data_IF_527357531355
#
_entry.id   IF_527357531355
#
_cell.length_a   1.000
_cell.length_b   1.000
_cell.length_c   1.000
_cell.angle_alpha   90.00
_cell.angle_beta   90.00
_cell.angle_gamma   90.00
#
_symmetry.space_group_name_H-M   'P 1'
#
loop_
_entity.id
_entity.type
_entity.pdbx_description
1 polymer ?
#
# COMPACT_ATOMS: atom_id res chain seq x y z
N UNK A 1 3.42 -16.66 19.19
CA UNK A 1 3.41 -15.46 17.61
C UNK A 1 5.16 -16.02 17.12
N UNK A 2 5.14 -16.35 16.23
CA UNK A 2 6.34 -16.71 15.59
C UNK A 2 7.20 -15.58 15.45
N UNK A 3 8.72 -15.92 15.74
CA UNK A 3 10.05 -15.03 15.44
C UNK A 3 10.02 -15.14 13.39
N UNK A 4 10.31 -14.26 12.85
CA UNK A 4 10.33 -14.03 11.58
C UNK A 4 11.12 -13.15 11.10
N UNK A 5 12.08 -13.39 9.99
CA UNK A 5 13.21 -12.39 9.43
C UNK A 5 12.41 -11.35 8.74
N UNK A 6 12.73 -10.17 8.77
CA UNK A 6 12.23 -8.85 8.11
C UNK A 6 13.33 -8.26 7.60
N UNK A 7 13.45 -8.86 6.35
CA UNK A 7 14.73 -8.37 5.62
C UNK A 7 14.50 -6.65 4.83
N UNK A 8 13.18 -6.19 5.28
CA UNK A 8 13.07 -5.12 5.07
C UNK A 8 13.46 -3.78 5.84
N UNK A 9 13.52 -4.76 7.20
CA UNK A 9 14.13 -3.67 8.42
C UNK A 9 15.48 -4.69 8.93
N UNK A 10 16.06 -5.57 8.59
CA UNK A 10 16.95 -6.09 8.48
C UNK A 10 16.91 -6.75 9.85
N UNK A 11 15.62 -7.47 10.85
CA UNK A 11 16.08 -7.95 11.82
C UNK A 11 14.61 -9.02 12.01
N UNK A 12 14.93 -9.41 13.03
CA UNK A 12 13.91 -11.05 13.10
C UNK A 12 12.77 -9.57 13.91
N UNK A 13 11.22 -10.42 13.74
CA UNK A 13 10.34 -9.58 14.29
C UNK A 13 9.27 -10.79 15.37
N UNK A 14 8.37 -10.22 15.91
CA UNK A 14 7.64 -11.42 16.04
C UNK A 14 6.15 -11.17 14.75
N UNK A 15 5.98 -12.15 14.37
CA UNK A 15 4.73 -12.16 13.28
C UNK A 15 3.56 -13.13 13.94
N UNK A 16 2.19 -13.42 13.81
CA UNK A 16 1.04 -14.38 14.38
C UNK A 16 1.44 -16.29 13.59
N UNK A 17 2.16 -15.60 12.79
CA UNK A 17 2.11 -17.08 11.92
C UNK A 17 3.88 -17.08 10.88
N UNK A 18 4.17 -18.24 10.88
CA UNK A 18 5.74 -18.84 10.40
C UNK A 18 5.82 -18.22 9.36
N UNK A 19 6.60 -18.54 9.21
CA UNK A 19 7.39 -16.99 7.91
C UNK A 19 7.09 -18.43 6.80
N UNK A 20 6.88 -17.59 5.58
CA UNK A 20 6.00 -18.27 4.29
C UNK A 20 6.56 -17.14 3.44
N UNK A 21 7.27 -17.67 2.29
CA UNK A 21 8.13 -17.25 1.25
C UNK A 21 7.19 -17.54 -0.46
N UNK A 22 6.70 -17.15 -1.06
CA UNK A 22 6.19 -17.10 -2.58
C UNK A 22 7.73 -17.71 -2.80
N UNK A 23 7.72 -18.85 -4.26
CA UNK A 23 8.11 -18.88 -5.14
C UNK A 23 8.75 -17.44 -5.59
N UNK A 24 8.06 -16.68 -5.99
CA UNK A 24 8.47 -15.47 -6.81
C UNK A 24 7.55 -14.29 -5.65
N UNK A 25 8.47 -12.93 -6.04
CA UNK A 25 7.11 -11.95 -5.18
C UNK A 25 6.88 -10.59 -6.16
N UNK A 26 5.85 -11.00 -6.87
CA UNK A 26 5.26 -9.94 -7.30
C UNK A 26 5.30 -8.41 -6.85
N UNK A 27 6.13 -7.67 -7.28
CA UNK A 27 6.67 -6.38 -7.11
C UNK A 27 6.31 -5.54 -8.31
N UNK A 28 6.70 -3.99 -7.34
CA UNK A 28 6.45 -2.68 -8.66
C UNK A 28 7.17 -1.87 -7.94
N UNK A 29 7.96 -0.68 -8.41
CA UNK A 29 8.68 0.58 -8.22
C UNK A 29 8.08 1.54 -9.05
N UNK A 30 7.65 2.39 -8.23
CA UNK A 30 7.10 3.79 -8.90
C UNK A 30 8.33 5.00 -8.45
N UNK A 31 8.30 5.29 -9.72
CA UNK A 31 9.39 6.80 -9.86
C UNK A 31 8.87 7.65 -9.81
N UNK A 32 8.81 8.25 -8.64
CA UNK A 32 7.88 9.36 -8.09
C UNK A 32 8.10 11.36 -9.10
N UNK A 33 9.37 10.72 -9.44
CA UNK A 33 10.76 12.10 -10.29
C UNK A 33 9.54 12.19 -11.81
N UNK A 34 9.00 11.28 -12.25
CA UNK A 34 8.57 10.95 -13.01
C UNK A 34 6.86 11.54 -13.18
N UNK A 35 5.84 11.19 -11.82
CA UNK A 35 4.61 11.15 -11.68
C UNK A 35 4.03 12.62 -11.97
N UNK A 36 3.15 12.25 -12.96
CA UNK A 36 2.74 14.00 -13.45
C UNK A 36 0.99 13.76 -12.76
N UNK A 37 0.97 13.31 -11.78
CA UNK A 37 -0.47 13.61 -11.07
C UNK A 37 -1.90 12.87 -11.99
N UNK A 38 -1.74 12.60 -13.19
CA UNK A 38 -2.90 12.48 -14.16
C UNK A 38 -3.87 11.51 -13.95
N UNK A 39 -4.12 10.77 -12.82
CA UNK A 39 -5.13 9.76 -12.46
C UNK A 39 -5.47 8.85 -13.59
N UNK A 40 -4.61 8.82 -14.53
CA UNK A 40 -4.94 7.75 -15.49
C UNK A 40 -5.10 6.01 -15.00
N UNK A 41 -4.15 6.06 -13.91
CA UNK A 41 -3.61 4.46 -13.22
C UNK A 41 -4.60 4.69 -12.24
N UNK A 42 -5.50 5.30 -11.73
CA UNK A 42 -6.58 5.37 -10.59
C UNK A 42 -7.56 4.99 -11.21
N UNK A 43 -8.14 5.51 -12.74
CA UNK A 43 -8.86 5.47 -13.23
C UNK A 43 -8.87 4.00 -14.55
N UNK A 44 -7.79 3.76 -14.78
CA UNK A 44 -7.40 2.23 -15.36
C UNK A 44 -7.98 0.87 -14.18
N UNK A 45 -7.60 1.23 -13.08
CA UNK A 45 -8.02 0.10 -12.15
C UNK A 45 -9.44 0.52 -11.56
N UNK A 46 -10.04 1.41 -11.80
CA UNK A 46 -11.63 1.57 -11.47
C UNK A 46 -12.68 1.86 -12.43
N UNK A 47 -12.32 1.66 -13.59
CA UNK A 47 -13.16 1.11 -14.80
C UNK A 47 -13.16 -0.58 -14.64
N UNK A 48 -11.75 -1.39 -14.64
CA UNK A 48 -11.61 -2.79 -14.65
C UNK A 48 -12.19 -3.50 -13.55
N UNK A 49 -12.12 -2.98 -12.54
CA UNK A 49 -12.12 -3.83 -11.25
C UNK A 49 -12.95 -2.97 -10.21
N UNK A 50 -13.50 -2.17 -10.08
CA UNK A 50 -14.43 -1.50 -9.18
C UNK A 50 -15.32 -0.82 -9.31
N UNK A 51 -15.86 -1.06 -10.56
CA UNK A 51 -17.05 -0.04 -11.20
C UNK A 51 -18.58 -1.03 -10.65
N UNK A 52 -18.56 -1.82 -9.75
CA UNK A 52 -19.71 -2.38 -9.33
C UNK A 52 -20.64 -1.99 -8.20
N UNK A 53 -21.54 -2.11 -7.68
CA UNK A 53 -22.77 -1.81 -6.92
C UNK A 53 -21.60 -1.89 -5.15
N UNK A 54 -21.59 -0.88 -4.57
CA UNK A 54 -20.72 -0.44 -3.05
C UNK A 54 -19.45 -0.54 -3.28
N UNK A 55 -18.89 -0.66 -4.51
CA UNK A 55 -17.91 -0.07 -5.16
C UNK A 55 -16.74 1.22 -5.46
N UNK A 56 -18.30 2.13 -5.29
CA UNK A 56 -17.73 3.17 -5.97
C UNK A 56 -17.06 4.39 -5.08
N UNK A 57 -16.88 4.22 -3.78
CA UNK A 57 -15.96 4.43 -3.21
C UNK A 57 -14.50 3.72 -3.57
N UNK A 58 -14.54 2.84 -3.93
CA UNK A 58 -12.69 1.97 -3.52
C UNK A 58 -11.98 2.17 -4.66
N UNK A 59 -11.39 3.21 -4.25
CA UNK A 59 -9.52 3.50 -5.00
C UNK A 59 -8.53 2.70 -4.97
N UNK A 60 -8.90 1.10 -5.25
CA UNK A 60 -7.46 -0.16 -5.58
C UNK A 60 -6.54 0.68 -5.51
N UNK A 61 -6.39 1.44 -7.12
CA UNK A 61 -4.89 2.46 -7.21
C UNK A 61 -5.43 3.53 -7.10
N UNK A 62 -4.72 4.85 -6.15
CA UNK A 62 -5.55 5.89 -5.99
C UNK A 62 -3.96 7.13 -6.35
N UNK A 63 -4.01 7.88 -6.67
CA UNK A 63 -2.83 8.95 -6.83
C UNK A 63 -3.44 10.49 -5.74
N UNK A 64 -2.04 10.96 -5.11
CA UNK A 64 -2.57 11.57 -3.58
C UNK A 64 -1.53 12.84 -4.24
N UNK A 65 -1.76 13.87 -3.81
CA UNK A 65 -0.79 14.84 -3.89
C UNK A 65 -0.27 14.92 -1.98
N UNK A 66 1.27 15.20 -1.98
CA UNK A 66 1.98 15.17 -0.47
C UNK A 66 2.73 16.39 -0.74
N UNK A 67 2.51 17.02 0.40
CA UNK A 67 2.11 16.38 1.88
C UNK A 67 0.35 16.63 2.12
N UNK A 68 -0.05 16.70 1.67
CA UNK A 68 -1.34 17.34 1.99
C UNK A 68 -2.60 16.57 1.80
N UNK A 69 -2.73 16.13 0.58
CA UNK A 69 -3.61 15.05 -0.06
C UNK A 69 -3.38 13.39 0.52
N UNK A 70 -4.37 12.67 0.53
CA UNK A 70 -4.29 11.29 1.51
C UNK A 70 -6.16 11.06 1.18
N UNK A 71 -5.83 9.69 0.96
CA UNK A 71 -7.14 8.86 0.84
C UNK A 71 -6.93 7.67 1.51
N UNK A 72 -7.44 6.63 2.62
CA UNK A 72 -8.24 7.83 2.91
C UNK A 72 -7.63 9.40 3.74
N UNK A 73 -8.83 9.95 4.35
CA UNK A 73 -8.16 11.21 5.14
C UNK A 73 -7.34 10.87 6.01
N UNK A 74 -5.68 11.80 5.80
CA UNK A 74 -4.83 11.41 6.83
C UNK A 74 -4.18 9.67 7.49
N UNK A 75 -4.73 9.04 6.43
CA UNK A 75 -4.20 7.66 6.79
C UNK A 75 -2.78 7.38 7.41
N UNK A 76 -1.76 7.83 6.78
CA UNK A 76 -0.46 7.89 7.11
C UNK A 76 -0.53 8.70 8.12
N UNK A 77 -1.07 9.65 8.60
CA UNK A 77 -0.47 10.64 9.95
C UNK A 77 -1.00 10.11 11.20
N UNK A 78 -2.28 9.64 11.02
CA UNK A 78 -3.16 9.03 11.88
C UNK A 78 -2.60 7.27 12.26
N UNK A 79 -1.70 6.66 11.47
CA UNK A 79 -1.10 5.41 11.61
C UNK A 79 0.13 5.87 12.42
N UNK A 80 1.06 6.46 11.86
CA UNK A 80 2.41 7.36 12.53
C UNK A 80 2.05 7.66 14.08
N UNK A 81 1.17 8.70 13.90
CA UNK A 81 0.90 8.95 15.82
C UNK A 81 0.27 8.12 16.63
N UNK A 82 -0.27 6.62 15.83
CA UNK A 82 -0.32 5.69 17.07
C UNK A 82 1.03 4.65 17.48
N UNK A 83 2.04 4.78 16.37
CA UNK A 83 3.17 4.11 16.58
C UNK A 83 4.10 4.75 17.36
N UNK A 84 4.07 6.38 16.97
CA UNK A 84 4.79 7.25 17.67
C UNK A 84 6.28 7.40 16.48
N UNK A 85 7.12 8.33 17.39
CA UNK A 85 8.62 8.27 16.16
C UNK A 85 9.64 7.07 16.36
N UNK A 86 9.93 6.29 15.25
CA UNK A 86 10.89 5.29 15.22
C UNK A 86 12.26 5.53 14.73
N UNK A 87 12.90 4.56 14.98
CA UNK A 87 14.47 4.86 14.88
C UNK A 87 15.28 3.36 13.85
N UNK A 88 16.22 4.01 13.57
CA UNK A 88 16.84 3.02 12.68
C UNK A 88 18.40 3.42 13.03
N UNK A 89 18.84 2.43 13.20
CA UNK A 89 20.42 2.15 13.55
C UNK A 89 21.02 1.62 12.03
N UNK A 90 21.66 2.16 11.56
CA UNK A 90 22.25 2.39 10.41
C UNK A 90 21.26 1.65 9.27
N UNK A 91 21.63 0.62 8.91
CA UNK A 91 20.48 0.11 7.87
C UNK A 91 19.59 -0.94 8.78
N UNK A 92 19.57 -0.93 9.99
CA UNK A 92 18.63 -1.99 11.15
C UNK A 92 17.31 -1.26 11.53
N UNK A 93 16.23 -1.51 11.22
CA UNK A 93 14.87 -0.34 12.24
C UNK A 93 15.27 -0.89 13.64
N UNK A 94 15.50 -0.37 14.34
CA UNK A 94 15.33 -0.38 15.73
C UNK A 94 14.13 -0.32 16.63
N UNK A 95 12.98 0.94 16.22
CA UNK A 95 11.87 0.89 16.35
C UNK A 95 11.05 -0.58 16.78
N UNK A 96 9.67 -0.49 17.04
CA UNK A 96 8.67 -1.20 17.36
C UNK A 96 7.92 -1.43 15.94
N UNK A 97 7.85 -2.38 15.22
CA UNK A 97 6.64 -2.90 14.20
C UNK A 97 5.52 -2.71 14.90
N UNK A 98 4.59 -2.23 13.73
CA UNK A 98 2.83 -2.52 14.07
C UNK A 98 1.93 -3.74 14.82
N UNK A 99 2.68 -5.00 14.63
CA UNK A 99 2.67 -5.94 15.44
C UNK A 99 3.52 -5.99 16.83
N UNK A 100 4.61 -4.89 17.13
CA UNK A 100 4.93 -5.34 18.91
C UNK A 100 4.19 -4.07 19.22
N UNK A 101 3.99 -3.22 18.56
CA UNK A 101 3.79 -2.04 19.59
C UNK A 101 2.10 -2.08 19.74
N UNK A 102 1.29 -3.79 19.23
CA UNK A 102 0.02 -3.77 19.27
C UNK A 102 -0.21 -3.63 21.11
N UNK A 103 -1.54 -2.86 21.38
CA UNK A 103 -2.20 -3.31 22.85
C UNK A 103 -2.48 -4.87 23.02
N UNK A 104 -2.55 -4.59 24.50
CA UNK A 104 -2.92 -6.25 25.05
C UNK A 104 -4.04 -6.65 24.80
N UNK A 105 -3.86 -7.78 23.96
CA UNK A 105 -5.00 -8.49 23.32
C UNK A 105 -5.53 -8.08 21.69
N UNK A 106 -4.98 -6.77 21.23
CA UNK A 106 -5.05 -6.50 20.05
C UNK A 106 -3.69 -7.09 19.07
N UNK A 107 -4.04 -7.51 17.98
CA UNK A 107 -2.83 -8.07 16.98
C UNK A 107 -2.39 -7.37 16.12
N UNK A 108 -2.70 -5.81 16.06
CA UNK A 108 -1.52 -5.01 15.73
C UNK A 108 -2.08 -3.20 16.08
N UNK A 109 -1.50 -2.54 15.93
CA UNK A 109 -1.79 -1.13 16.43
C UNK A 109 -2.35 -1.13 14.61
N UNK A 110 -3.72 -0.27 15.30
CA UNK A 110 -4.38 0.00 13.95
C UNK A 110 -5.76 0.92 14.49
N UNK A 111 -6.51 1.29 13.42
CA UNK A 111 -7.57 2.25 13.43
C UNK A 111 -8.63 2.24 12.23
N UNK A 112 -9.84 2.68 12.84
CA UNK A 112 -10.54 2.47 11.67
C UNK A 112 -10.99 3.39 11.46
N UNK A 113 -11.27 3.73 9.85
CA UNK A 113 -11.29 4.86 8.66
C UNK A 113 -12.68 4.94 9.17
N UNK A 114 -13.65 5.91 8.91
CA UNK A 114 -15.05 6.42 9.13
C UNK A 114 -15.35 6.74 7.41
N UNK A 115 -16.57 6.28 7.13
CA UNK A 115 -17.41 7.07 6.03
C UNK A 115 -16.89 8.57 4.63
N UNK A 116 -16.50 9.46 6.18
CA UNK A 116 -16.61 10.81 6.18
C UNK A 116 -14.59 10.39 5.16
N UNK A 117 -13.94 9.85 6.00
CA UNK A 117 -12.64 9.72 5.43
C UNK A 117 -12.42 9.06 4.37
N UNK A 118 -13.60 8.75 3.47
CA UNK A 118 -13.68 7.89 2.49
C UNK A 118 -14.63 8.77 0.89
N UNK A 119 -14.99 10.18 1.93
CA UNK A 119 -16.13 11.10 1.28
C UNK A 119 -15.11 11.46 0.27
N UNK A 120 -14.40 12.16 0.23
CA UNK A 120 -13.50 13.27 -0.45
C UNK A 120 -12.37 12.67 -1.71
N UNK A 121 -12.66 11.73 -2.41
CA UNK A 121 -10.92 11.19 -2.71
C UNK A 121 -10.28 12.48 -3.72
N UNK A 122 -9.45 12.19 -3.51
CA UNK A 122 -8.30 13.47 -4.48
C UNK A 122 -8.24 14.61 -3.24
N UNK A 123 -8.93 14.89 -2.46
CA UNK A 123 -8.80 16.34 -1.62
C UNK A 123 -7.35 16.59 -0.78
N UNK A 124 -7.32 17.77 -1.42
CA UNK A 124 -5.57 18.31 -1.43
C UNK A 124 -5.13 17.91 -2.78
N UNK A 125 -5.59 18.04 -3.46
CA UNK A 125 -4.91 18.14 -4.97
C UNK A 125 -4.28 19.51 -4.90
N UNK A 126 -2.98 19.23 -5.25
CA UNK A 126 -2.22 20.20 -6.16
C UNK A 126 -1.83 20.92 -4.75
N UNK A 127 -2.24 20.85 -3.43
CA UNK A 127 -1.88 21.27 -2.18
C UNK A 127 -1.32 21.63 -1.77
N UNK A 128 0.12 22.85 -1.44
CA UNK A 128 1.79 22.79 -1.13
C UNK A 128 1.54 22.94 0.70
N UNK A 129 2.79 22.22 0.86
CA UNK A 129 3.46 22.67 2.03
C UNK A 129 3.05 23.67 3.00
N UNK A 130 2.58 24.94 2.26
CA UNK A 130 2.15 26.31 2.75
C UNK A 130 0.85 26.76 2.18
N UNK A 131 -0.09 27.41 3.21
CA UNK A 131 -0.97 27.95 2.96
C UNK A 131 -1.06 29.13 2.03
N UNK A 132 -1.65 29.75 1.00
CA UNK A 132 -1.41 30.88 -0.06
C UNK A 132 -2.33 31.81 0.69
N UNK A 133 -1.95 32.35 1.89
CA UNK A 133 -3.01 33.68 2.41
C UNK A 133 -2.58 34.86 2.35
N UNK A 134 -3.15 34.97 1.24
CA UNK A 134 -3.06 36.88 0.85
C UNK A 134 -2.19 37.52 0.67
N UNK A 135 -1.00 37.31 -0.55
CA UNK A 135 -0.14 38.22 -1.00
C UNK A 135 0.47 37.71 -2.30
N UNK A 136 1.12 38.06 -3.40
CA UNK A 136 1.67 37.53 -4.20
C UNK A 136 2.74 36.69 -3.84
N UNK A 137 3.10 35.66 -4.24
CA UNK A 137 4.54 34.89 -3.38
C UNK A 137 5.14 35.30 -4.84
N UNK A 138 6.52 35.63 -4.54
CA UNK A 138 7.56 35.47 -5.42
C UNK A 138 8.45 34.89 -5.41
N UNK A 139 8.93 33.83 -6.53
CA UNK A 139 9.76 33.19 -6.82
C UNK A 139 11.14 33.15 -5.17
N UNK A 140 11.51 32.26 -4.61
CA UNK A 140 13.10 32.73 -3.93
C UNK A 140 13.60 31.09 -3.81
N UNK A 141 14.82 31.17 -4.08
CA UNK A 141 15.86 30.24 -3.95
C UNK A 141 16.14 29.74 -2.47
N UNK A 142 15.80 28.63 -2.13
CA UNK A 142 15.56 27.09 -2.27
C UNK A 142 14.03 27.79 -2.38
N UNK A 143 13.12 26.46 -3.28
CA UNK A 143 11.85 27.07 -3.62
C UNK A 143 11.15 26.47 -1.48
N UNK A 144 10.72 27.37 -1.25
CA UNK A 144 10.18 27.24 0.00
C UNK A 144 8.70 25.98 -0.26
N UNK A 145 7.98 26.26 -1.00
CA UNK A 145 6.87 25.74 -2.10
C UNK A 145 6.79 24.56 -2.51
N UNK A 146 6.15 23.53 -2.07
CA UNK A 146 6.78 22.08 -2.85
C UNK A 146 5.35 21.28 -2.65
N UNK A 147 5.46 20.44 -3.33
CA UNK A 147 4.62 19.31 -3.31
C UNK A 147 4.95 17.93 -4.45
N UNK A 148 4.51 17.17 -4.43
CA UNK A 148 4.59 15.99 -5.19
C UNK A 148 3.77 14.78 -5.29
N UNK A 149 3.76 14.13 -6.56
CA UNK A 149 2.33 13.28 -6.76
C UNK A 149 2.53 11.36 -6.14
N UNK A 150 2.13 11.15 -4.94
CA UNK A 150 2.09 10.23 -4.37
C UNK A 150 0.96 8.65 -4.90
N UNK A 151 1.07 7.94 -6.19
CA UNK A 151 0.74 6.88 -6.58
C UNK A 151 0.61 5.95 -5.33
N UNK A 152 -0.42 5.36 -4.77
CA UNK A 152 -0.84 4.11 -4.16
C UNK A 152 -1.51 2.75 -4.35
N UNK A 153 -1.14 1.69 -4.24
CA UNK A 153 -1.87 0.36 -3.92
C UNK A 153 -1.70 -0.82 -3.40
N UNK A 154 -2.16 -1.67 -2.96
CA UNK A 154 -2.29 -2.72 -2.07
C UNK A 154 -0.53 -3.12 -2.00
N UNK A 155 0.67 -3.22 -0.95
CA UNK A 155 1.84 -3.11 -1.65
C UNK A 155 2.11 -5.15 -1.64
N UNK A 156 1.14 -6.21 -0.98
CA UNK A 156 1.22 -7.39 -1.31
C UNK A 156 2.42 -8.33 -0.30
N UNK A 157 2.45 -7.47 1.10
CA UNK A 157 3.23 -7.23 2.12
C UNK A 157 3.82 -8.73 2.13
N UNK A 158 5.18 -9.02 2.50
CA UNK A 158 6.10 -9.87 2.65
C UNK A 158 5.23 -10.59 4.23
N UNK A 159 4.68 -9.45 4.77
CA UNK A 159 4.06 -9.57 6.19
C UNK A 159 2.79 -9.16 6.61
N UNK A 160 1.98 -9.07 5.51
CA UNK A 160 0.18 -8.36 5.52
C UNK A 160 0.07 -8.91 6.73
N UNK A 161 -0.65 -7.44 7.41
CA UNK A 161 -1.18 -6.95 8.80
C UNK A 161 -2.45 -7.23 8.45
N UNK A 162 -3.47 -7.31 7.28
CA UNK A 162 -4.51 -8.04 7.30
C UNK A 162 -5.29 -9.37 7.04
N UNK A 163 -3.71 -10.02 6.56
CA UNK A 163 -3.70 -11.37 6.38
C UNK A 163 -4.34 -12.13 7.82
N UNK A 164 -2.90 -11.47 9.26
CA UNK A 164 -3.27 -11.71 10.13
C UNK A 164 -4.16 -11.24 11.03
N UNK A 165 -4.52 -10.01 10.62
CA UNK A 165 -5.54 -9.79 11.34
C UNK A 165 -7.39 -10.44 11.35
N UNK A 166 -7.15 -11.33 10.25
CA UNK A 166 -8.36 -12.20 9.97
C UNK A 166 -8.73 -13.20 10.81
N UNK A 167 -9.99 -13.40 11.63
CA UNK A 167 -10.04 -14.16 12.28
C UNK A 167 -10.68 -15.70 11.46
N UNK A 168 -11.22 -15.60 10.26
CA UNK A 168 -12.12 -16.43 9.53
C UNK A 168 -10.57 -17.10 8.57
N UNK A 169 -9.34 -16.28 8.58
CA UNK A 169 -8.57 -16.46 7.52
C UNK A 169 -8.64 -16.79 5.75
N UNK A 170 -10.23 -15.94 5.69
CA UNK A 170 -10.25 -15.11 4.48
C UNK A 170 -9.17 -14.65 3.30
N UNK A 171 -7.88 -13.96 3.79
CA UNK A 171 -7.18 -13.30 3.20
C UNK A 171 -5.95 -14.47 3.46
N UNK A 172 -5.34 -14.39 1.91
CA UNK A 172 -4.24 -15.65 1.97
C UNK A 172 -3.18 -14.88 0.94
N UNK A 173 -2.36 -15.24 0.91
CA UNK A 173 -1.08 -15.01 0.27
C UNK A 173 -0.67 -16.08 -0.99
N UNK A 174 -0.66 -15.86 -2.24
CA UNK A 174 -0.43 -16.60 -3.35
C UNK A 174 1.31 -17.36 -3.01
N UNK A 175 1.37 -18.75 -3.14
CA UNK A 175 2.38 -19.58 -3.08
C UNK A 175 3.26 -19.25 -4.58
N UNK A 176 2.70 -19.01 -5.25
CA UNK A 176 3.10 -18.97 -7.08
C UNK A 176 3.63 -17.30 -7.05
N UNK A 177 3.69 -16.29 -6.46
CA UNK A 177 3.64 -15.17 -7.25
C UNK A 177 3.50 -13.67 -5.82
N UNK A 178 3.34 -14.43 -4.54
CA UNK A 178 3.25 -13.34 -3.24
C UNK A 178 1.93 -12.42 -3.25
N UNK A 179 0.82 -12.90 -4.06
CA UNK A 179 -0.22 -11.50 -4.29
C UNK A 179 -0.63 -11.85 -3.35
N UNK A 180 -1.19 -11.08 -2.37
CA UNK A 180 -2.39 -11.05 -1.19
C UNK A 180 -3.73 -11.05 -1.85
N UNK A 181 -4.62 -11.75 -1.53
CA UNK A 181 -6.15 -12.42 -2.30
C UNK A 181 -7.13 -11.89 -0.98
N UNK A 182 -8.29 -11.40 -0.60
CA UNK A 182 -9.66 -11.74 -0.32
C UNK A 182 -10.12 -12.71 -0.98
N UNK A 183 -10.57 -14.21 -0.32
CA UNK A 183 -11.88 -14.98 -0.57
C UNK A 183 -12.94 -14.83 -0.52
N UNK A 184 -13.94 -13.93 -1.30
CA UNK A 184 -14.74 -13.40 -1.09
C UNK A 184 -16.43 -14.43 -0.47
N UNK A 185 -15.73 -15.59 -0.96
CA UNK A 185 -17.22 -16.47 -0.22
C UNK A 185 -16.97 -16.66 0.81
N UNK A 186 -15.58 -16.87 1.01
CA UNK A 186 -15.16 -17.12 2.71
C UNK A 186 -15.71 -15.75 3.83
N UNK A 187 -15.17 -14.94 3.17
CA UNK A 187 -15.83 -13.61 4.35
C UNK A 187 -17.10 -12.91 4.58
N UNK A 188 -16.94 -12.42 5.61
CA UNK A 188 -18.11 -12.59 6.42
C UNK A 188 -18.37 -10.62 6.82
N UNK A 189 -17.35 -9.74 6.37
CA UNK A 189 -17.49 -7.88 6.36
C UNK A 189 -17.23 -7.98 8.29
N UNK A 190 -16.02 -8.67 9.03
CA UNK A 190 -16.10 -7.92 9.92
C UNK A 190 -14.91 -7.11 10.70
N UNK A 191 -14.52 -7.14 9.28
CA UNK A 191 -13.69 -5.15 9.39
C UNK A 191 -12.29 -5.30 9.61
N UNK A 192 -12.16 -6.37 10.39
CA UNK A 192 -10.72 -6.14 11.41
C UNK A 192 -9.52 -5.83 10.35
N UNK A 193 -9.68 -6.39 8.96
CA UNK A 193 -8.40 -6.41 8.14
C UNK A 193 -7.98 -4.98 7.33
N UNK A 194 -9.51 -4.22 7.51
CA UNK A 194 -9.84 -3.05 6.83
C UNK A 194 -9.30 -1.73 8.08
N UNK A 195 -9.08 -2.00 9.57
CA UNK A 195 -8.58 -1.65 10.39
C UNK A 195 -7.34 -1.72 10.78
N UNK A 196 -6.78 -3.03 10.24
CA UNK A 196 -5.73 -3.54 10.73
C UNK A 196 -4.29 -3.15 9.41
N UNK A 197 -5.09 -2.69 7.97
CA UNK A 197 -3.68 -2.37 6.81
C UNK A 197 -3.50 -0.87 7.36
N UNK A 198 -2.25 -1.05 7.78
CA UNK A 198 -1.76 0.49 7.61
C UNK A 198 -1.96 1.50 6.59
N UNK A 199 -2.17 0.98 5.56
CA UNK A 199 -2.02 1.61 4.32
C UNK A 199 -3.67 2.02 4.10
N UNK A 200 -4.24 1.28 4.85
CA UNK A 200 -5.86 1.44 4.52
C UNK A 200 -5.90 0.78 2.95
N UNK A 201 -5.81 -0.28 2.51
CA UNK A 201 -5.57 -0.62 1.29
C UNK A 201 -6.77 -1.77 1.22
N UNK A 202 -7.70 -2.45 1.99
CA UNK A 202 -8.37 -2.99 2.35
C UNK A 202 -9.50 -2.13 2.19
N UNK A 203 -10.66 -2.46 1.40
CA UNK A 203 -12.58 -2.07 1.11
C UNK A 203 -13.23 -2.73 1.97
N UNK A 204 -14.23 -2.06 2.61
CA UNK A 204 -15.53 -2.71 2.54
C UNK A 204 -16.72 -2.62 1.79
N UNK A 205 -16.99 -3.44 1.10
CA UNK A 205 -18.50 -3.25 0.16
C UNK A 205 -19.85 -3.46 1.39
N UNK A 206 -20.25 -2.00 1.23
CA UNK A 206 -21.48 -2.23 1.82
C UNK A 206 -22.87 -2.82 1.42
N UNK A 207 -22.68 -3.19 -0.07
CA UNK A 207 -23.69 -3.96 -0.77
C UNK A 207 -23.41 -5.74 -0.40
N UNK A 208 -22.72 -5.83 -1.20
CA UNK A 208 -21.89 -7.41 -0.81
C UNK A 208 -22.06 -7.73 0.82
N UNK A 209 -21.48 -7.45 1.48
CA UNK A 209 -20.97 -7.51 2.79
C UNK A 209 -20.02 -7.68 3.02
N UNK A 210 -18.91 -8.10 2.33
CA UNK A 210 -17.67 -8.75 2.12
C UNK A 210 -16.22 -7.01 1.81
N UNK A 211 -15.27 -7.78 1.87
CA UNK A 211 -13.99 -6.55 2.09
C UNK A 211 -13.42 -7.42 0.65
N UNK A 212 -12.91 -5.96 0.19
CA UNK A 212 -12.57 -6.19 -1.23
C UNK A 212 -10.74 -5.43 -0.85
N UNK A 213 -9.83 -5.96 -2.16
CA UNK A 213 -8.96 -5.04 -2.08
C UNK A 213 -8.10 -5.33 -3.37
N UNK A 214 -7.30 -4.82 -3.66
CA UNK A 214 -6.54 -4.69 -4.87
C UNK A 214 -6.05 -5.97 -5.34
N UNK A 215 -6.39 -6.85 -6.56
CA UNK A 215 -5.78 -7.98 -6.95
C UNK A 215 -4.46 -8.09 -7.57
N UNK A 216 -3.49 -7.07 -7.31
CA UNK A 216 -2.65 -7.22 -8.21
C UNK A 216 -2.88 -7.71 -10.16
N UNK A 217 -4.28 -7.28 -10.32
CA UNK A 217 -4.64 -7.64 -12.00
C UNK A 217 -4.06 -9.16 -11.99
N UNK A 218 -4.15 -9.96 -10.73
CA UNK A 218 -3.58 -11.86 -11.26
C UNK A 218 -4.34 -12.29 -12.29
N UNK A 219 -5.20 -12.25 -12.66
CA UNK A 219 -5.73 -13.00 -14.09
C UNK A 219 -4.55 -12.61 -15.24
N UNK A 220 -4.23 -11.39 -15.30
CA UNK A 220 -3.58 -10.60 -16.02
C UNK A 220 -2.19 -11.18 -15.98
N UNK A 221 -1.81 -11.01 -14.59
CA UNK A 221 -0.60 -11.33 -14.31
C UNK A 221 -0.45 -12.50 -14.23
N UNK A 222 -0.81 -14.09 -14.58
CA UNK A 222 -0.97 -15.34 -14.89
C UNK A 222 -1.10 -15.09 -16.43
N UNK A 223 -1.16 -14.43 -17.56
CA UNK A 223 -0.85 -14.46 -18.81
C UNK A 223 0.37 -13.80 -18.85
N UNK A 224 1.62 -13.29 -18.37
CA UNK A 224 2.38 -12.60 -18.07
C UNK A 224 2.21 -11.85 -18.66
N UNK A 225 0.94 -10.40 -18.40
CA UNK A 225 0.63 -9.07 -18.74
C UNK A 225 0.54 -8.44 -17.09
N UNK A 226 1.20 -7.14 -17.41
CA UNK A 226 1.24 -5.92 -16.70
C UNK A 226 0.10 -6.22 -15.67
N UNK A 227 -0.06 -5.46 -14.87
CA UNK A 227 -1.24 -4.84 -14.42
C UNK A 227 -1.83 -3.73 -14.97
N UNK A 228 -3.46 -3.52 -15.11
CA UNK A 228 -3.49 -2.60 -16.15
C UNK A 228 -3.17 -0.94 -15.63
N UNK A 229 -2.85 -0.47 -14.28
CA UNK A 229 -2.49 0.51 -13.34
C UNK A 229 -1.10 1.00 -13.71
N UNK A 230 -0.47 -0.52 -13.96
CA UNK A 230 1.28 0.04 -14.82
C UNK A 230 1.37 0.18 -15.88
N UNK A 231 0.47 -0.58 -17.19
CA UNK A 231 0.73 -0.86 -18.36
C UNK A 231 0.11 0.55 -19.34
N UNK A 232 -1.32 1.33 -18.53
CA UNK A 232 -1.76 2.42 -18.94
C UNK A 232 -0.86 3.78 -17.94
N UNK A 233 0.04 3.45 -17.52
CA UNK A 233 1.17 4.83 -16.96
C UNK A 233 1.48 5.68 -17.60
N UNK A 234 0.90 6.77 -18.13
CA UNK A 234 1.34 8.05 -19.46
C UNK A 234 2.50 8.69 -18.79
N UNK A 235 3.18 8.87 -17.62
CA UNK A 235 4.33 8.82 -16.80
C UNK A 235 5.37 8.35 -17.10
N UNK A 236 5.16 6.91 -17.25
CA UNK A 236 5.76 5.76 -17.51
C UNK A 236 7.03 5.67 -16.22
N UNK A 237 6.30 5.62 -15.17
CA UNK A 237 6.78 5.54 -14.09
C UNK A 237 6.52 4.63 -12.96
N UNK A 238 5.97 3.25 -13.67
CA UNK A 238 5.78 2.10 -13.48
C UNK A 238 6.21 0.57 -13.82
N UNK A 239 7.58 0.21 -12.96
CA UNK A 239 8.38 -1.09 -13.41
C UNK A 239 7.38 -1.95 -12.73
N UNK A 240 7.18 -3.14 -13.35
CA UNK A 240 6.39 -4.37 -12.60
C UNK A 240 7.49 -5.86 -13.03
N UNK A 241 7.13 -6.51 -11.72
CA UNK A 241 7.87 -7.55 -12.00
C UNK A 241 7.98 -8.72 -11.11
N UNK A 242 8.96 -9.58 -11.19
CA UNK A 242 9.17 -10.11 -9.86
C UNK A 242 10.25 -10.15 -8.84
N UNK A 243 10.22 -10.11 -7.63
CA UNK A 243 11.15 -9.70 -6.78
C UNK A 243 12.07 -11.05 -6.21
N UNK A 244 13.32 -11.25 -6.25
CA UNK A 244 13.71 -12.61 -5.64
C UNK A 244 13.97 -12.01 -4.44
N UNK A 245 14.74 -13.33 -3.84
CA UNK A 245 15.31 -13.07 -2.32
C UNK A 245 16.58 -12.28 -2.46
N UNK A 246 16.94 -11.72 -1.37
CA UNK A 246 18.79 -10.18 -1.51
C UNK A 246 19.35 -11.41 -1.65
N UNK A 247 20.03 -12.69 -1.19
CA UNK A 247 20.45 -13.51 -1.92
C UNK A 247 20.45 -14.27 -3.38
N UNK A 248 18.96 -14.08 -3.98
CA UNK A 248 19.42 -14.74 -5.44
C UNK A 248 18.95 -13.43 -6.22
N UNK A 249 19.08 -12.18 -6.39
CA UNK A 249 19.09 -11.31 -6.78
C UNK A 249 19.88 -10.96 -7.96
N UNK A 250 19.48 -10.84 -8.93
CA UNK A 250 20.02 -10.69 -10.34
C UNK A 250 20.30 -9.19 -11.04
N UNK A 251 21.25 -9.02 -11.39
CA UNK A 251 21.57 -7.64 -11.71
C UNK A 251 20.45 -7.81 -13.38
N UNK A 252 20.68 -8.55 -14.27
CA UNK A 252 19.42 -8.44 -15.11
C UNK A 252 17.85 -8.49 -15.09
N UNK A 253 17.59 -8.85 -14.11
CA UNK A 253 16.10 -8.79 -13.23
C UNK A 253 16.05 -6.97 -12.91
N UNK A 254 15.24 -6.01 -13.34
CA UNK A 254 15.02 -4.60 -13.23
C UNK A 254 14.41 -4.40 -11.70
N UNK A 255 13.82 -6.02 -11.55
CA UNK A 255 13.53 -4.92 -10.40
C UNK A 255 14.52 -5.17 -9.01
N UNK A 256 15.22 -6.56 -9.16
CA UNK A 256 15.92 -6.95 -8.42
C UNK A 256 17.07 -5.88 -8.70
N UNK A 257 17.43 -5.60 -9.64
CA UNK A 257 18.58 -4.35 -9.59
C UNK A 257 18.05 -2.77 -8.95
N UNK A 258 16.74 -2.12 -9.05
CA UNK A 258 15.97 -1.43 -8.63
C UNK A 258 16.04 -1.55 -7.09
N UNK A 259 16.37 -2.82 -6.14
CA UNK A 259 15.78 -2.83 -5.05
C UNK A 259 16.63 -3.10 -4.56
N UNK A 260 17.82 -4.12 -4.75
CA UNK A 260 18.88 -4.96 -3.82
C UNK A 260 20.06 -4.73 -4.24
N UNK A 261 20.58 -4.32 -5.49
CA UNK A 261 21.46 -4.07 -5.75
C UNK A 261 22.01 -1.86 -5.93
N UNK A 262 21.14 -1.64 -6.48
CA UNK A 262 21.07 -0.14 -6.97
C UNK A 262 21.15 0.86 -5.89
#
# INVERSE_FOLDING_TARGET
>A
MAEVFNWQINRSMTYPYEEARPQRQAAAVFDTNKCIGCQTCTMACKTCWTSGHGQEYMLWNNVETKPWGSYPLAWDVRELQLLGPQSWDGGTYTGQTIFEAAPQGERNVAWKPTEMDYAYPNRGEDETNVSLTGKRYHLKFPHDMWFFYLPRICNHCTYPACLQACPRQSIYKRPEDGIVLVDEERCRGYRVCFEACPYKKIFYNHTTKVSEKCVMCFPAVEQGIQPRCMRNCIGKIRSFGYLSRPEEAREDNPIDFLVHVR
#
